data_IF_900959361978
#
_entry.id   IF_900959361978
#
_cell.length_a   1.000
_cell.length_b   1.000
_cell.length_c   1.000
_cell.angle_alpha   90.00
_cell.angle_beta   90.00
_cell.angle_gamma   90.00
#
_symmetry.space_group_name_H-M   'P 1'
#
loop_
_entity.id
_entity.type
_entity.pdbx_description
1 polymer ?
#
# COMPACT_ATOMS: atom_id res chain seq x y z
N UNK A 1 24.16 34.56 -37.47
CA UNK A 1 25.22 33.77 -38.31
C UNK A 1 25.42 34.28 -39.51
N UNK A 2 25.87 35.56 -39.53
CA UNK A 2 26.13 36.33 -40.53
C UNK A 2 27.19 37.43 -40.48
N UNK A 3 27.68 37.40 -39.70
CA UNK A 3 28.70 38.28 -38.82
C UNK A 3 30.06 39.01 -39.63
N UNK A 4 30.70 37.59 -39.91
CA UNK A 4 32.29 36.98 -40.24
C UNK A 4 31.86 36.44 -41.82
N UNK A 5 31.02 36.85 -42.38
CA UNK A 5 31.06 36.32 -43.95
C UNK A 5 32.11 37.57 -45.00
N UNK A 6 32.50 36.54 -46.03
CA UNK A 6 33.11 37.63 -46.61
C UNK A 6 32.55 38.75 -47.21
N UNK A 7 32.95 39.60 -47.72
CA UNK A 7 32.30 41.16 -48.07
C UNK A 7 31.35 40.98 -49.63
N UNK A 8 31.60 39.87 -50.32
CA UNK A 8 30.76 39.45 -51.59
C UNK A 8 29.58 38.82 -50.96
N UNK A 9 29.47 37.88 -50.01
CA UNK A 9 28.49 37.19 -49.77
C UNK A 9 27.56 38.30 -48.39
N UNK A 10 28.40 39.22 -47.75
CA UNK A 10 28.02 40.33 -47.12
C UNK A 10 26.82 41.06 -47.49
N UNK A 11 27.61 41.33 -48.83
CA UNK A 11 26.64 42.18 -49.87
C UNK A 11 25.01 41.77 -49.88
N UNK A 12 25.12 40.44 -50.04
CA UNK A 12 23.39 39.84 -49.78
C UNK A 12 22.60 40.08 -48.80
N UNK A 13 23.37 40.44 -47.56
CA UNK A 13 22.61 40.69 -46.84
C UNK A 13 22.18 42.34 -46.39
N UNK A 14 22.28 43.20 -47.93
CA UNK A 14 22.23 44.46 -47.42
C UNK A 14 20.86 44.83 -46.99
N UNK A 15 20.52 45.67 -46.35
CA UNK A 15 18.97 46.32 -46.01
C UNK A 15 18.44 46.68 -47.08
N UNK A 16 16.85 46.58 -47.53
CA UNK A 16 16.04 46.64 -48.35
C UNK A 16 15.97 48.17 -48.14
N UNK A 17 15.34 48.90 -48.86
CA UNK A 17 15.05 50.56 -48.76
C UNK A 17 13.92 50.83 -47.80
N UNK A 18 13.71 51.38 -46.91
CA UNK A 18 12.66 51.34 -45.57
C UNK A 18 11.34 51.32 -46.35
N UNK A 19 10.65 51.01 -45.50
CA UNK A 19 8.91 50.53 -45.53
C UNK A 19 8.71 52.12 -45.91
N UNK A 20 7.93 52.26 -46.42
CA UNK A 20 6.84 53.30 -46.80
C UNK A 20 6.21 53.60 -44.84
N UNK A 21 5.73 54.43 -44.80
CA UNK A 21 5.23 55.01 -43.28
C UNK A 21 3.45 54.65 -43.56
N UNK A 22 3.09 53.91 -42.89
CA UNK A 22 1.74 53.80 -42.85
C UNK A 22 1.04 54.36 -41.39
N UNK A 23 0.36 55.07 -40.94
CA UNK A 23 -0.31 55.24 -39.61
C UNK A 23 -0.70 54.28 -38.70
N UNK A 24 -0.61 53.69 -37.60
CA UNK A 24 -0.71 53.04 -37.06
C UNK A 24 -2.81 52.34 -36.98
N UNK A 25 -2.74 51.16 -37.09
CA UNK A 25 -4.65 50.75 -37.53
C UNK A 25 -5.40 51.44 -35.85
N UNK A 26 -4.46 51.06 -34.86
CA UNK A 26 -5.12 51.47 -33.42
C UNK A 26 -4.81 52.07 -33.00
N UNK A 27 -5.73 52.94 -32.35
CA UNK A 27 -5.43 54.10 -30.84
C UNK A 27 -4.31 53.47 -30.15
N UNK A 28 -3.33 54.28 -29.41
CA UNK A 28 -2.39 54.08 -27.84
C UNK A 28 -3.59 53.45 -27.01
N UNK A 29 -2.80 52.60 -26.15
CA UNK A 29 -4.64 52.23 -24.96
C UNK A 29 -4.70 53.46 -24.62
N UNK A 30 -4.28 54.57 -24.02
CA UNK A 30 -4.64 55.24 -23.06
C UNK A 30 -5.47 56.57 -24.18
N UNK A 31 -5.81 56.31 -25.58
CA UNK A 31 -5.96 57.43 -26.08
C UNK A 31 -7.47 56.76 -26.55
N UNK A 32 -7.70 55.19 -26.38
CA UNK A 32 -8.65 54.56 -26.89
C UNK A 32 -10.14 54.95 -25.93
N UNK A 33 -11.06 55.89 -26.15
CA UNK A 33 -12.51 55.75 -25.71
C UNK A 33 -13.29 54.52 -25.46
N UNK A 34 -13.42 54.29 -24.59
CA UNK A 34 -14.08 53.06 -23.75
C UNK A 34 -15.64 53.25 -23.95
N UNK A 35 -16.08 53.45 -24.94
CA UNK A 35 -17.67 53.61 -24.71
C UNK A 35 -18.81 52.82 -23.53
N UNK A 36 -18.24 51.71 -23.51
CA UNK A 36 -18.40 51.05 -21.62
C UNK A 36 -17.09 50.60 -20.82
N UNK A 37 -16.82 51.48 -19.82
CA UNK A 37 -15.71 51.42 -19.51
C UNK A 37 -16.52 50.20 -18.09
N UNK A 38 -15.29 49.85 -17.54
CA UNK A 38 -15.67 48.57 -16.50
C UNK A 38 -16.73 48.99 -15.46
N UNK A 39 -17.66 48.79 -15.10
CA UNK A 39 -18.37 49.12 -14.08
C UNK A 39 -18.54 48.26 -13.15
N UNK A 40 -19.21 48.57 -11.68
CA UNK A 40 -18.85 47.81 -10.60
C UNK A 40 -20.34 46.67 -10.28
N UNK A 41 -20.10 46.03 -9.47
CA UNK A 41 -21.46 44.71 -9.51
C UNK A 41 -22.40 44.58 -8.41
N UNK A 42 -22.17 46.53 -8.06
CA UNK A 42 -23.40 46.59 -7.64
C UNK A 42 -24.84 46.61 -7.90
N UNK A 43 -25.53 46.79 -9.47
CA UNK A 43 -26.25 46.97 -9.46
C UNK A 43 -26.73 45.13 -9.40
N UNK A 44 -25.98 44.46 -9.66
CA UNK A 44 -26.65 43.13 -9.43
C UNK A 44 -26.91 41.87 -8.49
N UNK A 45 -26.66 43.20 -7.11
CA UNK A 45 -26.56 42.41 -5.76
C UNK A 45 -28.10 41.67 -5.42
N UNK A 46 -29.23 42.65 -6.57
CA UNK A 46 -30.71 42.00 -6.21
C UNK A 46 -30.79 40.39 -6.65
N UNK A 47 -29.41 40.04 -7.59
CA UNK A 47 -29.65 38.85 -7.78
C UNK A 47 -28.69 37.43 -6.91
N UNK A 48 -28.41 37.74 -6.02
CA UNK A 48 -27.44 36.80 -4.94
C UNK A 48 -28.81 36.47 -4.35
N UNK A 49 -28.87 35.72 -4.05
CA UNK A 49 -29.64 34.15 -3.09
C UNK A 49 -29.86 34.77 -1.84
N UNK A 50 -30.75 34.98 -0.98
CA UNK A 50 -30.58 35.48 0.41
C UNK A 50 -30.56 34.44 1.13
N UNK A 51 -29.09 34.90 2.24
CA UNK A 51 -28.90 34.01 3.39
C UNK A 51 -29.63 33.02 3.83
N UNK A 52 -30.75 33.21 3.58
CA UNK A 52 -32.01 32.54 4.48
C UNK A 52 -32.78 31.63 3.65
N UNK A 53 -32.37 31.17 2.57
CA UNK A 53 -32.92 30.35 1.61
C UNK A 53 -31.52 29.86 1.25
N UNK A 54 -30.25 30.05 1.26
CA UNK A 54 -29.52 29.07 0.88
C UNK A 54 -29.43 28.02 1.77
N UNK A 55 -29.22 26.56 0.69
CA UNK A 55 -28.87 25.51 1.57
C UNK A 55 -27.36 25.61 2.34
N UNK A 56 -27.31 24.61 4.03
CA UNK A 56 -26.10 24.65 4.27
C UNK A 56 -24.96 24.21 3.15
N UNK A 57 -23.75 24.88 3.38
CA UNK A 57 -22.56 24.39 2.04
C UNK A 57 -22.45 22.87 2.08
N UNK A 58 -22.92 22.51 1.28
CA UNK A 58 -22.36 20.99 1.12
C UNK A 58 -20.67 20.38 1.26
N UNK A 59 -20.62 20.12 3.15
CA UNK A 59 -19.31 19.67 3.23
C UNK A 59 -18.59 18.54 2.60
N UNK A 60 -18.12 18.84 1.30
CA UNK A 60 -17.72 17.77 0.75
C UNK A 60 -16.78 16.68 2.29
N UNK A 61 -16.69 15.31 2.01
CA UNK A 61 -15.53 14.33 2.81
C UNK A 61 -14.17 14.78 2.78
N UNK A 62 -13.24 15.32 3.79
CA UNK A 62 -12.01 16.04 3.41
C UNK A 62 -11.26 14.60 3.44
N UNK A 63 -10.19 14.79 3.37
CA UNK A 63 -9.28 13.71 2.46
C UNK A 63 -9.00 12.86 3.95
N UNK A 64 -9.25 13.27 5.05
CA UNK A 64 -9.11 12.59 6.06
C UNK A 64 -9.93 11.71 6.37
N UNK A 65 -11.27 11.95 6.67
CA UNK A 65 -12.53 11.48 7.13
C UNK A 65 -12.63 10.45 5.85
N UNK A 66 -12.09 10.46 4.29
CA UNK A 66 -11.88 9.27 3.40
C UNK A 66 -11.04 8.54 3.63
N UNK A 67 -10.06 8.37 4.58
CA UNK A 67 -9.14 7.77 4.89
C UNK A 67 -8.86 7.03 6.47
N UNK A 68 -10.06 7.64 7.00
CA UNK A 68 -10.68 6.48 8.15
C UNK A 68 -11.73 5.87 7.64
N UNK A 69 -12.54 6.18 6.78
CA UNK A 69 -13.39 5.20 6.37
C UNK A 69 -13.17 4.09 5.75
N UNK A 70 -11.93 4.41 5.06
CA UNK A 70 -11.27 3.28 4.39
C UNK A 70 -10.33 1.92 5.09
N UNK A 71 -9.93 2.71 6.21
CA UNK A 71 -9.33 2.22 7.98
C UNK A 71 -10.22 1.50 8.20
N UNK A 72 -11.50 2.06 8.65
CA UNK A 72 -12.49 1.12 9.04
C UNK A 72 -12.77 0.05 8.49
N UNK A 73 -13.17 0.54 7.42
CA UNK A 73 -13.90 -0.87 6.13
C UNK A 73 -13.03 -1.86 6.16
N UNK A 74 -11.71 -1.55 6.18
CA UNK A 74 -10.22 -2.86 6.19
C UNK A 74 -10.16 -3.52 7.13
N UNK A 75 -10.52 -2.97 8.31
CA UNK A 75 -10.76 -3.52 9.44
C UNK A 75 -11.70 -4.68 9.88
N UNK A 76 -12.62 -3.99 9.02
CA UNK A 76 -14.25 -5.09 9.48
C UNK A 76 -13.70 -5.62 8.32
N UNK A 77 -13.83 -5.64 7.39
CA UNK A 77 -13.38 -7.03 6.01
C UNK A 77 -12.25 -7.78 6.77
N UNK A 78 -11.67 -7.79 7.66
CA UNK A 78 -10.29 -8.17 7.82
C UNK A 78 -10.63 -9.02 9.21
N UNK A 79 -11.65 -8.42 10.03
CA UNK A 79 -12.54 -8.86 11.35
C UNK A 79 -13.08 -10.07 10.50
N UNK A 80 -13.91 -9.71 9.30
CA UNK A 80 -14.95 -10.97 9.14
C UNK A 80 -14.17 -12.11 8.42
N UNK A 81 -12.91 -11.68 7.74
CA UNK A 81 -12.31 -12.77 7.20
C UNK A 81 -11.34 -13.73 8.17
N UNK A 82 -11.05 -13.26 9.00
CA UNK A 82 -10.72 -13.88 10.10
C UNK A 82 -11.72 -14.90 11.10
N UNK A 83 -12.98 -14.15 10.85
CA UNK A 83 -13.84 -15.09 12.15
C UNK A 83 -14.24 -16.13 10.81
N UNK A 84 -14.69 -15.98 9.68
CA UNK A 84 -14.79 -17.06 8.70
C UNK A 84 -13.77 -18.14 8.70
N UNK A 85 -12.32 -17.90 8.73
CA UNK A 85 -11.53 -18.29 9.27
C UNK A 85 -11.60 -19.82 10.18
N UNK A 86 -11.98 -19.07 11.42
CA UNK A 86 -12.11 -19.75 12.68
C UNK A 86 -13.00 -20.53 12.73
N UNK A 87 -14.24 -19.81 11.90
CA UNK A 87 -15.71 -21.28 12.17
C UNK A 87 -15.06 -22.53 11.24
N UNK A 88 -14.19 -22.18 10.07
CA UNK A 88 -13.67 -23.51 8.98
C UNK A 88 -12.53 -23.77 9.94
N UNK A 89 -12.05 -23.84 11.63
CA UNK A 89 -10.55 -24.13 11.62
C UNK A 89 -10.87 -25.00 12.66
N UNK A 90 -10.84 -26.54 12.15
CA UNK A 90 -11.08 -27.55 13.46
C UNK A 90 -10.25 -28.35 13.34
N UNK A 91 -8.89 -28.38 14.55
CA UNK A 91 -7.98 -29.14 14.55
C UNK A 91 -8.13 -30.51 14.88
N UNK A 92 -8.90 -30.96 15.93
CA UNK A 92 -9.80 -32.79 15.92
C UNK A 92 -9.90 -33.12 14.63
N UNK A 93 -10.40 -32.69 13.46
CA UNK A 93 -10.64 -33.52 12.18
C UNK A 93 -9.42 -32.85 11.42
N UNK A 94 -8.22 -32.84 11.16
CA UNK A 94 -6.79 -32.53 10.76
C UNK A 94 -6.22 -34.12 10.40
N UNK A 95 -6.18 -34.28 9.18
CA UNK A 95 -5.56 -35.75 9.53
C UNK A 95 -4.28 -34.90 9.42
N UNK A 96 -3.43 -33.96 9.39
CA UNK A 96 -2.22 -34.11 10.34
C UNK A 96 -1.94 -33.93 11.30
N UNK A 97 -2.50 -33.87 12.59
CA UNK A 97 -2.93 -33.60 13.64
C UNK A 97 -3.45 -35.35 14.11
N UNK A 98 -2.55 -36.52 14.48
CA UNK A 98 -2.65 -37.64 14.88
C UNK A 98 -2.12 -37.66 16.34
N UNK A 99 -2.18 -38.29 17.10
CA UNK A 99 -1.72 -39.19 17.83
C UNK A 99 -2.21 -38.30 19.49
N UNK A 100 -1.34 -38.25 20.53
CA UNK A 100 -1.99 -37.91 21.47
C UNK A 100 -1.93 -36.41 21.75
N UNK A 101 -1.96 -35.24 22.01
CA UNK A 101 -1.71 -33.92 22.02
C UNK A 101 -0.91 -33.99 23.46
N UNK A 102 -1.22 -34.65 24.59
CA UNK A 102 -0.60 -33.95 25.52
C UNK A 102 0.65 -34.51 25.60
N UNK A 103 1.20 -35.76 24.74
CA UNK A 103 2.58 -35.67 24.17
C UNK A 103 3.52 -34.90 23.34
N UNK A 104 2.74 -34.37 22.79
CA UNK A 104 2.99 -33.98 20.95
C UNK A 104 3.93 -32.46 22.01
N UNK A 105 5.24 -32.23 21.30
CA UNK A 105 5.92 -31.37 21.44
C UNK A 105 5.32 -30.68 20.26
N UNK A 106 5.70 -28.94 20.23
CA UNK A 106 5.47 -28.12 19.47
C UNK A 106 6.71 -27.30 19.27
N UNK A 107 7.72 -27.31 18.53
CA UNK A 107 8.91 -27.16 17.88
C UNK A 107 9.04 -26.13 17.09
N UNK A 108 9.06 -24.57 16.96
CA UNK A 108 8.65 -23.61 16.47
C UNK A 108 10.81 -22.96 16.06
N UNK A 109 10.64 -22.28 15.20
CA UNK A 109 11.83 -21.31 14.75
C UNK A 109 12.75 -22.59 14.21
N UNK A 110 13.04 -23.25 13.73
CA UNK A 110 13.71 -24.50 13.31
C UNK A 110 14.38 -23.78 12.14
N UNK A 111 15.45 -23.73 11.70
CA UNK A 111 15.76 -23.67 10.83
C UNK A 111 15.97 -24.37 9.36
N UNK A 112 15.27 -23.90 8.21
CA UNK A 112 14.78 -24.30 7.12
C UNK A 112 15.48 -25.31 6.56
N UNK A 113 16.81 -25.95 6.40
CA UNK A 113 17.87 -26.53 6.12
C UNK A 113 17.74 -28.10 6.82
N UNK A 114 17.24 -27.25 8.30
CA UNK A 114 17.21 -28.60 9.29
C UNK A 114 16.65 -30.08 8.77
N UNK A 115 16.63 -31.23 8.46
CA UNK A 115 16.22 -32.38 8.26
C UNK A 115 15.34 -33.27 9.20
N UNK A 116 14.63 -33.89 9.16
CA UNK A 116 13.53 -34.53 10.20
C UNK A 116 14.77 -35.09 10.88
N UNK A 117 15.55 -36.27 10.35
CA UNK A 117 16.93 -37.13 11.06
C UNK A 117 17.87 -36.03 12.00
N UNK A 118 18.43 -34.81 11.80
CA UNK A 118 18.75 -33.70 12.37
C UNK A 118 18.03 -33.46 14.01
N UNK A 119 16.20 -33.13 13.71
CA UNK A 119 15.60 -33.13 14.91
C UNK A 119 15.16 -34.71 15.67
N UNK A 120 15.10 -35.33 15.03
CA UNK A 120 15.24 -37.03 15.48
C UNK A 120 16.51 -36.94 16.31
N UNK A 121 17.84 -36.76 16.14
CA UNK A 121 19.09 -36.65 16.46
C UNK A 121 18.77 -36.17 17.95
N UNK A 122 18.63 -34.63 18.39
CA UNK A 122 18.38 -34.10 19.28
C UNK A 122 17.40 -34.20 20.18
N UNK A 123 16.22 -34.35 19.52
CA UNK A 123 15.02 -34.61 20.44
C UNK A 123 15.15 -36.05 21.41
N UNK A 124 15.84 -36.85 20.47
CA UNK A 124 15.63 -38.71 21.34
C UNK A 124 16.52 -38.57 22.62
N UNK A 125 17.49 -37.53 22.76
CA UNK A 125 18.00 -37.47 23.95
C UNK A 125 17.08 -37.43 25.02
N UNK A 126 15.77 -37.18 24.85
CA UNK A 126 14.97 -37.04 26.28
C UNK A 126 13.86 -37.99 26.12
N UNK A 127 13.59 -38.49 25.54
CA UNK A 127 13.26 -39.74 25.52
C UNK A 127 13.10 -40.46 23.95
N UNK A 128 12.37 -41.54 23.90
CA UNK A 128 11.89 -42.09 22.55
C UNK A 128 10.79 -41.36 22.32
N UNK A 129 10.72 -41.36 20.50
CA UNK A 129 9.92 -40.52 19.86
C UNK A 129 9.05 -41.15 18.88
N UNK A 130 7.68 -41.04 18.73
CA UNK A 130 6.88 -41.84 18.28
C UNK A 130 6.96 -41.71 17.05
N UNK A 131 6.56 -40.00 16.62
CA UNK A 131 6.20 -39.62 15.30
C UNK A 131 7.27 -38.34 15.66
N UNK A 132 7.52 -37.83 13.98
CA UNK A 132 8.01 -36.42 13.92
C UNK A 132 7.21 -35.73 12.63
N UNK A 133 6.69 -34.62 12.19
CA UNK A 133 5.80 -34.18 11.63
C UNK A 133 6.44 -32.62 11.61
N UNK A 134 7.20 -32.59 10.24
CA UNK A 134 7.44 -31.73 9.68
C UNK A 134 6.16 -30.44 9.40
N UNK A 135 5.89 -29.19 8.62
CA UNK A 135 5.10 -28.79 8.44
C UNK A 135 5.75 -28.06 7.09
N UNK A 136 4.98 -27.96 6.17
CA UNK A 136 5.27 -27.65 4.98
C UNK A 136 4.30 -26.47 4.05
N UNK A 137 4.51 -25.46 3.97
CA UNK A 137 3.75 -24.63 3.18
C UNK A 137 2.75 -25.80 1.83
N UNK A 138 1.44 -25.71 2.11
CA UNK A 138 0.62 -26.09 0.84
C UNK A 138 0.88 -25.45 -0.33
N UNK A 139 1.46 -24.51 -0.61
CA UNK A 139 1.54 -23.66 -1.96
C UNK A 139 3.13 -23.73 -2.80
N UNK A 140 3.88 -23.84 -1.59
CA UNK A 140 5.65 -23.62 -1.82
C UNK A 140 6.35 -24.96 -1.74
N UNK A 141 5.60 -25.90 -0.79
CA UNK A 141 6.62 -27.11 -0.51
C UNK A 141 7.72 -26.57 0.38
N UNK A 142 7.59 -25.13 0.76
CA UNK A 142 8.69 -25.09 1.77
C UNK A 142 8.23 -25.67 3.18
N UNK A 143 9.51 -26.07 4.00
CA UNK A 143 9.53 -25.60 5.34
C UNK A 143 8.72 -24.72 5.98
N UNK A 144 8.23 -24.54 6.68
CA UNK A 144 7.38 -23.45 7.32
C UNK A 144 8.63 -23.01 8.55
N UNK A 145 9.49 -24.16 9.25
CA UNK A 145 10.05 -24.32 10.30
C UNK A 145 9.51 -24.14 11.69
N UNK A 146 8.40 -24.84 11.44
CA UNK A 146 8.15 -25.87 12.81
C UNK A 146 7.51 -27.49 12.42
N UNK A 147 7.70 -28.30 13.55
CA UNK A 147 7.14 -29.42 13.64
C UNK A 147 6.38 -29.62 14.97
N UNK A 148 5.64 -30.31 14.76
CA UNK A 148 5.15 -31.46 16.05
C UNK A 148 6.09 -32.68 16.41
N UNK A 149 6.20 -33.08 17.35
CA UNK A 149 7.22 -34.46 18.20
C UNK A 149 6.40 -35.07 18.45
N UNK A 150 5.71 -36.46 18.89
CA UNK A 150 4.82 -36.88 19.49
C UNK A 150 5.92 -38.16 20.14
N UNK A 151 5.97 -37.86 21.26
CA UNK A 151 6.89 -39.03 22.93
C UNK A 151 5.69 -40.10 22.83
N UNK A 152 6.60 -41.33 23.21
CA UNK A 152 5.99 -42.58 23.40
C UNK A 152 5.35 -42.22 24.78
N UNK A 153 5.79 -41.41 25.72
CA UNK A 153 5.32 -40.94 27.14
C UNK A 153 5.25 -39.36 27.28
N UNK A 154 4.71 -39.41 28.11
CA UNK A 154 4.04 -37.48 28.17
C UNK A 154 5.13 -36.83 29.58
N UNK A 155 5.90 -37.81 29.81
CA UNK A 155 6.84 -37.40 31.07
C UNK A 155 8.33 -36.86 30.09
N UNK A 156 8.71 -37.28 28.97
CA UNK A 156 9.28 -37.30 28.30
C UNK A 156 9.12 -36.05 27.42
N UNK A 157 7.76 -35.74 26.96
CA UNK A 157 7.30 -34.75 26.65
C UNK A 157 7.42 -33.18 27.64
N UNK A 158 7.11 -33.52 28.68
CA UNK A 158 7.55 -32.00 29.80
C UNK A 158 9.10 -32.30 30.30
N UNK A 159 9.43 -33.04 30.36
CA UNK A 159 11.40 -33.21 30.59
C UNK A 159 11.76 -32.27 29.88
N UNK A 160 11.04 -32.75 28.13
CA UNK A 160 11.78 -31.58 26.72
C UNK A 160 11.61 -30.24 27.18
N UNK A 161 10.26 -30.00 27.22
CA UNK A 161 10.07 -28.70 27.63
C UNK A 161 10.48 -27.77 28.61
N UNK A 162 10.63 -28.49 30.11
CA UNK A 162 11.59 -27.75 31.03
C UNK A 162 13.05 -27.69 30.63
N UNK A 163 13.49 -28.14 29.99
CA UNK A 163 15.09 -27.90 29.55
C UNK A 163 14.92 -27.23 28.57
N UNK A 164 14.57 -27.38 27.35
CA UNK A 164 14.86 -26.21 26.12
C UNK A 164 14.30 -25.00 26.34
N UNK A 165 13.46 -24.93 27.59
CA UNK A 165 13.29 -23.37 27.80
C UNK A 165 13.94 -22.90 28.48
N UNK A 166 15.11 -23.50 28.95
CA UNK A 166 16.13 -23.04 30.24
C UNK A 166 17.20 -22.18 29.67
#
# INVERSE_FOLDING_TARGET
MTQFLPPNLLALFAPRDPIPYLPPLEKLPHEKHHNQPYCGIAPYIREFEDPRDAPPPTRAETREERMERKRREKIERRQQEVETELKMWDPHNDPNAQGDAFKTLFVARVNYDTTESKLRREFEVYGPIKRIHMVYSKRSGKPRGYAFIEYEHERDMHSTTQLACS
#
